data_IF_051519071041
#
_entry.id   IF_051519071041
#
_cell.length_a   1.000
_cell.length_b   1.000
_cell.length_c   1.000
_cell.angle_alpha   90.00
_cell.angle_beta   90.00
_cell.angle_gamma   90.00
#
_symmetry.space_group_name_H-M   'P 1'
#
loop_
_entity.id
_entity.type
_entity.pdbx_description
1 polymer ?
#
# COMPACT_ATOMS: atom_id res chain seq x y z
N UNK A 1 4.72 14.97 -8.03
CA UNK A 1 4.07 13.71 -8.44
C UNK A 1 4.93 12.92 -7.89
N UNK A 2 4.41 12.12 -7.35
CA UNK A 2 4.50 10.69 -6.58
C UNK A 2 5.00 9.23 -7.90
N UNK A 3 4.29 9.49 -8.63
CA UNK A 3 4.26 8.78 -9.50
C UNK A 3 3.58 8.54 -10.83
N UNK A 4 4.31 8.65 -11.78
CA UNK A 4 4.37 8.88 -13.29
C UNK A 4 4.47 7.56 -13.86
N UNK A 5 3.14 6.77 -14.50
CA UNK A 5 3.30 5.78 -15.47
C UNK A 5 3.19 6.19 -16.90
N UNK A 6 3.69 6.06 -18.01
CA UNK A 6 2.85 6.49 -19.12
C UNK A 6 3.32 5.22 -20.19
N UNK A 7 2.16 4.87 -21.16
CA UNK A 7 2.29 3.68 -21.74
C UNK A 7 3.27 2.25 -21.46
N UNK A 8 2.86 1.98 -19.88
CA UNK A 8 3.96 0.76 -19.17
C UNK A 8 2.76 -0.39 -19.22
N UNK A 9 3.86 -1.28 -20.26
CA UNK A 9 3.49 -2.53 -20.22
C UNK A 9 4.10 -3.58 -19.13
N UNK A 10 2.73 -4.20 -18.16
CA UNK A 10 3.45 -4.77 -17.18
C UNK A 10 3.26 -5.94 -17.67
N UNK A 11 3.97 -7.32 -17.46
CA UNK A 11 4.42 -8.66 -17.71
C UNK A 11 4.57 -9.64 -16.11
N UNK A 12 4.03 -10.62 -16.07
CA UNK A 12 4.06 -11.89 -15.16
C UNK A 12 5.17 -12.92 -15.86
N UNK A 13 6.28 -12.90 -16.13
CA UNK A 13 6.63 -14.20 -16.68
C UNK A 13 6.98 -13.46 -18.26
N UNK A 14 6.41 -14.15 -19.18
CA UNK A 14 5.80 -14.45 -20.41
C UNK A 14 4.41 -13.76 -20.72
N UNK A 15 3.48 -13.07 -19.63
CA UNK A 15 2.03 -13.15 -19.84
C UNK A 15 1.97 -11.72 -19.89
N UNK A 16 1.30 -10.90 -20.58
CA UNK A 16 1.30 -9.80 -20.55
C UNK A 16 0.10 -9.29 -19.61
N UNK A 17 0.24 -9.03 -18.46
CA UNK A 17 -1.10 -8.52 -17.47
C UNK A 17 -1.63 -7.28 -17.45
N UNK A 18 -0.98 -6.05 -17.81
CA UNK A 18 -1.30 -4.89 -18.14
C UNK A 18 -0.81 -3.87 -19.36
N UNK A 19 -1.27 -3.63 -20.36
CA UNK A 19 -0.94 -2.65 -21.53
C UNK A 19 -1.13 -1.49 -21.30
N UNK A 20 -0.41 -0.53 -21.88
CA UNK A 20 -0.91 1.32 -22.40
C UNK A 20 -1.15 1.46 -20.33
N UNK A 21 -0.41 0.89 -19.75
CA UNK A 21 -0.74 1.79 -18.41
C UNK A 21 -0.51 2.79 -18.44
N UNK A 22 -1.52 3.73 -18.33
CA UNK A 22 -1.17 5.92 -17.63
C UNK A 22 -1.73 5.44 -16.05
N UNK A 23 -0.55 5.90 -15.16
CA UNK A 23 -1.06 5.99 -14.01
C UNK A 23 -0.66 7.32 -12.99
N UNK A 24 -1.13 8.12 -12.63
CA UNK A 24 -0.44 9.20 -11.99
C UNK A 24 -1.03 9.26 -11.08
N UNK A 25 -0.17 9.74 -9.86
CA UNK A 25 -0.58 9.83 -8.38
C UNK A 25 0.46 11.12 -8.13
N UNK A 26 -0.27 11.79 -7.28
CA UNK A 26 -0.15 13.27 -6.49
C UNK A 26 0.76 13.15 -5.28
N UNK A 27 0.84 13.87 -4.55
CA UNK A 27 1.59 13.63 -3.25
C UNK A 27 0.34 14.13 -2.38
N UNK A 28 0.24 13.81 -1.15
CA UNK A 28 -0.64 13.41 -0.24
C UNK A 28 -2.22 12.51 -0.81
N UNK A 29 -2.31 12.44 -2.41
CA UNK A 29 -3.18 11.60 -2.87
C UNK A 29 -3.54 10.11 -2.36
N UNK A 30 -5.21 9.87 -2.12
CA UNK A 30 -5.43 8.28 -1.79
C UNK A 30 -6.20 8.34 -3.23
N UNK A 31 -5.41 6.60 -3.67
CA UNK A 31 -5.86 6.25 -5.26
C UNK A 31 -6.69 5.13 -4.34
N UNK A 32 -7.20 4.38 -5.04
CA UNK A 32 -7.91 3.20 -4.90
C UNK A 32 -7.47 2.21 -6.56
N UNK A 33 -7.02 1.25 -6.58
CA UNK A 33 -7.23 0.30 -7.83
C UNK A 33 -8.11 -0.53 -7.39
N UNK A 34 -9.16 -0.52 -8.40
CA UNK A 34 -10.75 -1.14 -8.30
C UNK A 34 -10.81 -2.34 -9.61
N UNK A 35 -11.17 -3.47 -8.85
CA UNK A 35 -11.58 -4.50 -10.22
C UNK A 35 -11.49 -5.91 -10.05
N UNK A 36 -11.82 -7.11 -10.42
CA UNK A 36 -11.97 -8.36 -10.24
C UNK A 36 -10.79 -9.16 -9.58
N UNK A 37 -10.70 -10.41 -8.98
CA UNK A 37 -9.34 -10.97 -8.77
C UNK A 37 -9.07 -11.37 -9.93
N UNK A 38 -7.36 -11.50 -9.34
CA UNK A 38 -6.55 -11.37 -10.91
C UNK A 38 -6.45 -10.40 -11.90
N UNK A 39 -7.17 -8.98 -12.21
CA UNK A 39 -6.96 -7.92 -13.55
C UNK A 39 -5.44 -7.26 -13.25
N UNK A 40 -5.12 -7.73 -12.24
CA UNK A 40 -3.32 -7.00 -11.93
C UNK A 40 -3.21 -5.94 -11.09
N UNK A 41 -4.43 -5.82 -10.61
CA UNK A 41 -3.89 -4.74 -9.55
C UNK A 41 -2.74 -5.14 -8.29
N UNK A 42 -2.48 -6.07 -8.03
CA UNK A 42 -1.32 -6.37 -7.08
C UNK A 42 -0.06 -6.36 -8.13
N UNK A 43 -0.27 -6.88 -9.62
CA UNK A 43 0.81 -6.93 -10.38
C UNK A 43 1.48 -5.08 -10.51
N UNK A 44 0.50 -4.13 -10.88
CA UNK A 44 1.41 -2.68 -10.87
C UNK A 44 1.38 -2.48 -9.66
N UNK A 45 0.44 -2.74 -8.36
CA UNK A 45 1.39 -2.35 -6.90
C UNK A 45 2.88 -3.49 -6.86
N UNK A 46 3.20 -4.12 -7.36
CA UNK A 46 4.12 -4.87 -7.28
C UNK A 46 5.52 -3.94 -8.41
N UNK A 47 5.08 -3.40 -9.44
CA UNK A 47 6.10 -2.10 -10.91
C UNK A 47 6.28 -1.43 -9.63
N UNK A 48 5.35 -0.31 -9.09
CA UNK A 48 5.69 0.37 -8.13
C UNK A 48 6.69 0.19 -7.76
N UNK A 49 6.65 -1.17 -6.64
CA UNK A 49 7.79 -1.07 -5.70
C UNK A 49 9.08 -1.97 -5.96
N UNK A 50 8.79 -2.34 -7.85
CA UNK A 50 10.30 -2.86 -8.13
C UNK A 50 10.39 -4.36 -7.97
N UNK A 51 9.08 -4.78 -7.65
CA UNK A 51 9.34 -6.34 -7.74
C UNK A 51 9.03 -7.06 -9.32
N UNK A 52 8.51 -6.06 -9.74
CA UNK A 52 8.59 -6.82 -11.20
C UNK A 52 8.58 -5.32 -12.11
N UNK A 53 9.53 -6.26 -13.52
CA UNK A 53 9.98 -5.19 -14.18
C UNK A 53 8.66 -4.83 -14.89
N UNK A 54 9.07 -3.65 -15.61
CA UNK A 54 8.06 -2.74 -16.50
C UNK A 54 8.76 -2.38 -17.63
N UNK A 55 7.86 -2.13 -18.65
CA UNK A 55 8.51 -1.69 -19.88
C UNK A 55 7.71 -0.58 -20.88
N UNK A 56 7.69 0.50 -21.29
CA UNK A 56 7.18 2.03 -21.83
C UNK A 56 7.64 2.94 -22.03
N UNK A 57 6.80 4.10 -21.85
CA UNK A 57 7.20 5.51 -22.52
C UNK A 57 8.26 6.45 -20.99
N UNK A 58 7.60 5.93 -19.67
CA UNK A 58 7.72 6.63 -18.08
C UNK A 58 7.50 5.98 -17.04
N UNK A 59 8.41 5.37 -16.51
CA UNK A 59 7.91 4.88 -15.03
C UNK A 59 8.81 5.48 -13.82
N UNK A 60 8.14 6.87 -13.33
CA UNK A 60 8.85 7.26 -12.54
C UNK A 60 7.96 7.10 -11.12
N UNK A 61 9.07 6.69 -10.32
CA UNK A 61 8.23 6.44 -8.94
C UNK A 61 9.26 7.56 -7.96
N UNK A 62 8.49 8.63 -6.97
CA UNK A 62 9.42 9.26 -6.22
C UNK A 62 10.28 9.90 -6.82
N UNK A 63 11.58 9.91 -6.43
CA UNK A 63 12.60 10.29 -7.48
C UNK A 63 13.08 9.49 -8.42
N UNK A 64 12.75 8.48 -8.50
CA UNK A 64 13.65 7.11 -9.38
C UNK A 64 12.81 6.89 -10.32
N UNK A 65 13.87 6.35 -11.81
CA UNK A 65 13.07 5.91 -12.74
C UNK A 65 13.31 4.37 -13.00
N UNK A 66 12.00 3.90 -13.19
CA UNK A 66 12.46 2.02 -12.93
C UNK A 66 12.75 2.24 -14.30
N UNK A 67 12.52 2.41 -15.36
CA UNK A 67 12.92 2.05 -16.03
C UNK A 67 14.80 1.79 -16.44
N UNK A 68 15.19 2.80 -15.70
CA UNK A 68 16.97 2.48 -15.79
C UNK A 68 17.55 2.24 -14.27
N UNK A 69 16.43 1.65 -13.36
CA UNK A 69 17.11 1.55 -12.20
C UNK A 69 18.03 0.58 -11.85
N UNK A 70 18.98 0.42 -11.35
CA UNK A 70 19.84 -0.61 -11.00
C UNK A 70 19.63 -1.08 -9.51
N UNK A 71 19.04 -2.86 -9.57
CA UNK A 71 18.30 -3.72 -8.21
C UNK A 71 19.29 -3.40 -6.98
N UNK A 72 20.42 -2.72 -7.13
CA UNK A 72 21.64 -2.57 -6.25
C UNK A 72 20.77 -0.84 -5.58
N UNK A 73 19.98 -0.17 -6.94
CA UNK A 73 19.39 0.88 -5.78
C UNK A 73 17.86 1.01 -5.39
N UNK A 74 16.86 -0.38 -5.50
CA UNK A 74 15.97 -0.42 -4.75
C UNK A 74 16.12 -0.27 -3.54
N UNK A 75 16.31 -1.00 -2.47
CA UNK A 75 16.52 -0.88 -1.81
C UNK A 75 16.41 0.53 -0.66
N UNK A 76 16.82 1.66 -1.75
CA UNK A 76 16.94 3.00 -1.24
C UNK A 76 15.72 3.43 -1.33
N UNK A 77 14.87 3.09 -2.46
CA UNK A 77 13.67 3.04 -3.15
C UNK A 77 12.83 2.76 -2.07
N UNK A 78 12.93 1.52 -1.72
CA UNK A 78 11.99 1.37 -0.96
C UNK A 78 11.76 1.50 0.65
N UNK A 79 12.98 2.22 1.19
CA UNK A 79 12.98 2.77 2.34
C UNK A 79 12.50 3.91 2.21
N UNK A 80 11.66 5.02 1.33
CA UNK A 80 10.80 5.62 1.04
C UNK A 80 9.36 4.90 0.84
N UNK A 81 8.94 3.85 0.86
CA UNK A 81 7.72 3.27 1.01
C UNK A 81 7.11 2.63 1.81
N UNK A 82 6.12 2.33 2.40
CA UNK A 82 5.59 1.69 2.89
C UNK A 82 4.68 0.30 2.43
N UNK A 83 4.15 -0.58 3.12
CA UNK A 83 3.61 -2.12 2.40
C UNK A 83 2.93 -2.54 3.21
N UNK A 84 1.66 -2.45 2.63
CA UNK A 84 0.70 -3.18 3.57
C UNK A 84 0.39 -4.03 2.71
N UNK A 85 0.32 -5.48 3.23
CA UNK A 85 -0.08 -6.60 2.63
C UNK A 85 -1.94 -7.41 3.41
N UNK A 86 -1.99 -8.26 2.28
CA UNK A 86 -3.25 -8.37 2.55
C UNK A 86 -2.81 -10.14 3.46
N UNK A 87 -2.32 -10.56 3.66
CA UNK A 87 -1.74 -11.75 4.40
C UNK A 87 -0.62 -11.54 5.14
N UNK A 88 -0.76 -9.98 5.74
CA UNK A 88 0.00 -9.11 6.88
C UNK A 88 1.64 -9.59 6.84
N UNK A 89 1.96 -10.81 6.88
CA UNK A 89 3.76 -10.92 6.70
C UNK A 89 4.17 -10.44 7.85
N UNK A 90 3.65 -10.98 8.49
CA UNK A 90 4.48 -10.94 10.27
C UNK A 90 5.04 -12.09 10.81
N UNK A 91 5.88 -11.93 10.90
CA UNK A 91 6.88 -13.24 11.81
C UNK A 91 5.99 -13.68 13.04
N UNK A 92 5.59 -14.71 12.95
CA UNK A 92 4.18 -15.34 14.07
C UNK A 92 4.85 -15.73 15.13
N UNK A 93 5.81 -15.96 15.48
CA UNK A 93 6.36 -16.45 16.71
C UNK A 93 7.55 -15.18 17.56
N UNK A 94 6.92 -13.84 17.12
CA UNK A 94 7.42 -13.12 17.57
C UNK A 94 6.68 -11.90 17.77
N UNK A 95 7.28 -11.23 18.70
CA UNK A 95 6.48 -9.57 19.63
C UNK A 95 6.05 -8.82 18.55
N UNK A 96 5.01 -8.18 18.66
CA UNK A 96 5.07 -6.40 17.80
C UNK A 96 6.31 -5.77 17.58
N UNK A 97 6.80 -5.69 19.05
CA UNK A 97 8.31 -4.94 18.71
C UNK A 97 9.43 -5.79 18.11
N UNK A 98 9.50 -7.19 18.22
CA UNK A 98 10.76 -7.52 17.58
C UNK A 98 10.19 -7.60 15.89
N UNK A 99 9.19 -7.63 15.09
CA UNK A 99 8.53 -7.34 14.08
C UNK A 99 9.34 -5.91 13.55
N UNK A 100 8.78 -5.17 14.18
CA UNK A 100 9.27 -3.57 13.91
C UNK A 100 10.58 -2.91 14.02
N UNK A 101 10.81 -3.70 15.26
CA UNK A 101 12.75 -3.18 15.61
C UNK A 101 13.65 -4.11 14.16
N UNK A 102 13.26 -5.29 13.69
CA UNK A 102 13.81 -5.79 12.77
C UNK A 102 14.20 -5.30 11.41
N UNK A 103 12.75 -4.29 11.35
CA UNK A 103 12.63 -3.55 9.91
C UNK A 103 13.58 -2.30 10.14
N UNK A 104 13.54 -1.17 11.30
CA UNK A 104 14.44 -0.70 11.32
C UNK A 104 15.98 -0.25 11.35
N UNK A 105 16.62 -2.17 11.74
CA UNK A 105 17.74 -2.72 12.04
C UNK A 105 17.83 -2.82 10.30
N UNK A 106 17.25 -3.65 9.70
CA UNK A 106 16.96 -3.78 7.78
C UNK A 106 17.51 -2.55 7.30
N UNK A 107 16.85 -1.41 7.99
CA UNK A 107 17.05 -0.64 7.09
C UNK A 107 18.12 0.78 7.44
N UNK A 108 18.69 0.60 8.70
CA UNK A 108 19.96 0.75 8.77
C UNK A 108 20.09 1.73 9.92
N UNK A 109 18.80 1.72 10.75
CA UNK A 109 18.84 2.35 12.04
C UNK A 109 19.89 1.50 13.16
N UNK A 110 20.41 2.48 13.89
CA UNK A 110 21.36 1.66 14.36
C UNK A 110 21.77 2.01 15.78
N UNK A 111 21.13 3.50 16.44
CA UNK A 111 20.91 3.81 17.56
C UNK A 111 19.47 3.02 18.08
N UNK A 112 19.73 2.46 19.35
CA UNK A 112 18.68 1.36 19.58
C UNK A 112 17.07 2.63 20.44
N UNK A 113 17.98 3.55 21.05
CA UNK A 113 16.84 4.61 21.65
C UNK A 113 16.26 5.12 20.52
N UNK A 114 16.66 5.86 19.30
CA UNK A 114 16.17 5.94 18.32
C UNK A 114 14.60 5.06 17.41
N UNK A 115 15.79 3.98 17.70
CA UNK A 115 14.62 2.38 17.33
C UNK A 115 13.23 2.70 17.91
N UNK A 116 13.58 2.32 19.88
CA UNK A 116 13.16 2.25 20.60
C UNK A 116 11.76 3.55 20.56
N UNK A 117 12.17 4.64 20.47
CA UNK A 117 11.25 5.93 20.19
C UNK A 117 10.44 5.63 19.01
N UNK A 118 10.62 5.44 17.61
CA UNK A 118 10.41 5.14 16.92
C UNK A 118 9.00 4.02 16.82
N UNK A 119 9.53 2.88 17.57
CA UNK A 119 8.34 1.99 17.31
C UNK A 119 7.13 2.48 18.66
N UNK A 120 7.58 3.17 19.31
CA UNK A 120 6.55 3.70 20.70
C UNK A 120 5.52 5.17 19.44
N UNK A 121 6.26 5.76 18.58
CA UNK A 121 5.35 6.61 18.00
C UNK A 121 4.61 6.25 16.47
N UNK A 122 5.13 4.73 16.20
CA UNK A 122 4.38 3.95 15.25
C UNK A 122 3.04 3.52 15.77
N UNK A 123 3.07 2.69 17.34
CA UNK A 123 2.05 2.15 17.58
C UNK A 123 1.16 2.95 17.97
N UNK A 124 1.63 4.23 18.46
CA UNK A 124 0.73 5.56 18.89
C UNK A 124 -0.11 5.50 17.85
N UNK A 125 0.26 5.97 16.33
CA UNK A 125 -0.03 6.71 15.45
C UNK A 125 -1.58 4.99 15.15
N UNK A 126 -1.10 4.06 15.38
CA UNK A 126 -1.77 3.02 14.85
C UNK A 126 -2.87 2.22 16.02
N UNK A 127 -2.51 3.11 17.42
CA UNK A 127 -3.58 2.88 18.36
C UNK A 127 -3.11 1.45 19.12
N UNK A 128 -2.02 1.01 18.99
CA UNK A 128 -1.73 0.09 19.99
C UNK A 128 -0.24 -0.35 20.68
N UNK A 129 -0.43 1.03 21.42
CA UNK A 129 0.87 1.46 22.28
C UNK A 129 0.79 0.49 23.38
N UNK A 130 -0.63 -0.35 23.96
CA UNK A 130 0.04 -1.37 24.90
C UNK A 130 0.29 -2.52 24.54
N UNK A 131 0.38 -2.40 23.02
CA UNK A 131 0.68 -4.24 22.25
C UNK A 131 2.51 -4.37 22.11
N UNK A 132 3.24 -3.58 22.12
CA UNK A 132 4.35 -3.56 21.78
C UNK A 132 5.40 -5.39 22.41
N UNK A 133 4.76 -5.88 23.58
CA UNK A 133 5.00 -6.84 23.84
C UNK A 133 4.53 -8.32 23.97
N UNK A 134 3.40 -7.97 22.93
CA UNK A 134 2.37 -9.17 22.53
C UNK A 134 3.03 -10.10 21.59
N UNK A 135 2.97 -11.32 21.71
CA UNK A 135 3.11 -12.14 20.20
C UNK A 135 2.19 -11.76 19.40
N UNK A 136 2.78 -11.83 18.12
CA UNK A 136 1.68 -11.69 16.70
C UNK A 136 0.40 -12.46 16.75
N UNK A 137 0.99 -13.89 17.10
CA UNK A 137 -0.32 -15.27 17.01
C UNK A 137 -1.18 -14.56 17.72
N UNK A 138 -1.44 -13.86 19.27
CA UNK A 138 -2.23 -13.52 20.22
C UNK A 138 -2.97 -12.38 19.69
N UNK A 139 -2.66 -11.90 18.23
CA UNK A 139 -3.97 -10.60 18.16
C UNK A 139 -4.65 -11.00 17.19
N UNK A 140 -5.48 -10.21 16.83
CA UNK A 140 -7.17 -10.27 16.29
C UNK A 140 -6.91 -9.88 14.65
N UNK A 141 -7.26 -10.58 13.85
CA UNK A 141 -7.13 -9.39 12.21
C UNK A 141 -6.76 -8.44 12.41
N UNK A 142 -7.89 -7.40 12.62
CA UNK A 142 -7.85 -6.06 12.85
C UNK A 142 -6.54 -5.39 13.44
N UNK A 143 -6.06 -5.94 14.70
CA UNK A 143 -4.65 -5.69 15.70
C UNK A 143 -3.73 -6.09 14.77
N UNK A 144 -3.36 -7.34 14.16
CA UNK A 144 -2.02 -7.89 13.11
C UNK A 144 -2.39 -6.72 11.91
N UNK A 145 -3.70 -6.16 11.31
CA UNK A 145 -3.54 -5.04 10.05
C UNK A 145 -2.91 -3.82 10.32
N UNK A 146 -3.23 -3.58 11.89
CA UNK A 146 -3.00 -2.42 12.25
C UNK A 146 -1.05 -2.10 12.54
N UNK A 147 -1.09 -3.48 13.27
CA UNK A 147 0.81 -3.68 13.14
C UNK A 147 1.48 -3.18 11.36
N UNK A 148 0.72 -4.13 10.26
CA UNK A 148 0.88 -3.80 9.51
C UNK A 148 1.17 -2.66 8.63
N UNK A 149 0.60 -1.37 9.17
CA UNK A 149 0.46 -0.21 8.77
C UNK A 149 1.31 0.23 10.18
N UNK A 150 1.49 0.20 10.82
CA UNK A 150 3.13 0.83 11.56
C UNK A 150 4.06 0.45 11.25
N UNK A 151 4.43 -0.98 10.88
CA UNK A 151 5.39 -1.40 10.07
C UNK A 151 5.98 -0.94 8.71
N UNK A 152 4.54 -0.16 7.77
CA UNK A 152 4.88 0.62 6.52
C UNK A 152 5.32 1.88 7.06
N UNK A 153 5.11 2.75 8.33
CA UNK A 153 5.38 3.91 8.72
C UNK A 153 6.53 4.04 9.13
N UNK A 154 7.63 2.95 9.44
CA UNK A 154 8.44 2.79 10.34
C UNK A 154 9.80 4.12 10.04
N UNK A 155 9.94 3.81 8.46
CA UNK A 155 10.56 4.73 8.03
C UNK A 155 10.28 6.15 7.05
N UNK A 156 8.71 6.46 7.83
CA UNK A 156 8.43 7.67 7.36
C UNK A 156 8.17 7.63 5.97
N UNK A 157 7.35 7.11 5.20
CA UNK A 157 7.26 6.82 4.03
C UNK A 157 6.25 8.07 2.99
N UNK A 158 6.75 8.37 2.05
CA UNK A 158 6.38 9.15 1.05
C UNK A 158 4.72 8.88 0.19
N UNK A 159 4.72 7.34 0.26
CA UNK A 159 4.17 6.43 -0.30
C UNK A 159 3.83 5.25 0.45
N UNK A 160 2.69 4.58 0.42
CA UNK A 160 2.17 3.44 1.24
C UNK A 160 1.67 3.11 0.16
N UNK A 161 1.76 1.65 -0.25
CA UNK A 161 0.79 0.83 -0.89
C UNK A 161 0.28 -0.37 -0.29
N UNK A 162 -0.78 -0.36 -0.21
CA UNK A 162 -1.80 -1.29 0.39
C UNK A 162 -2.44 -2.32 -0.97
N UNK A 163 -2.01 -3.54 -0.66
CA UNK A 163 -2.96 -4.48 -1.17
C UNK A 163 -4.45 -5.06 -0.71
N UNK A 164 -5.08 -5.05 -0.48
CA UNK A 164 -6.64 -5.53 -0.32
C UNK A 164 -6.28 -5.26 1.55
N UNK A 165 -5.94 -4.34 1.68
CA UNK A 165 -5.76 -3.81 3.40
C UNK A 165 -6.65 -4.54 4.61
N UNK A 166 -7.90 -4.39 3.74
CA UNK A 166 -9.13 -4.63 4.63
C UNK A 166 -10.33 -6.14 4.23
N UNK A 167 -9.02 -6.92 2.98
CA UNK A 167 -9.99 -8.10 2.23
C UNK A 167 -10.28 -9.04 3.88
N UNK A 168 -9.57 -9.15 4.52
CA UNK A 168 -9.35 -10.21 5.82
C UNK A 168 -9.86 -9.71 6.92
N UNK A 169 -10.34 -8.43 6.88
CA UNK A 169 -10.96 -8.10 8.68
C UNK A 169 -12.71 -8.34 8.66
N UNK A 170 -12.94 -7.47 9.47
CA UNK A 170 -14.85 -7.42 9.84
C UNK A 170 -14.75 -6.10 9.19
N UNK A 171 -16.25 -5.52 9.31
CA UNK A 171 -16.29 -3.90 8.65
C UNK A 171 -15.57 -3.13 9.98
N UNK A 172 -16.03 -3.58 11.06
CA UNK A 172 -15.18 -2.50 11.98
C UNK A 172 -13.93 -2.47 12.06
N UNK A 173 -12.80 -3.18 11.99
CA UNK A 173 -11.66 -3.22 11.97
C UNK A 173 -11.19 -2.46 10.33
N UNK A 174 -11.64 -3.36 9.59
CA UNK A 174 -11.28 -2.65 8.69
C UNK A 174 -11.50 -0.65 8.43
N UNK A 175 -12.67 -0.32 8.23
CA UNK A 175 -13.39 1.07 8.75
C UNK A 175 -11.77 1.44 9.69
N UNK A 176 -11.49 0.86 10.51
CA UNK A 176 -10.61 1.54 11.88
C UNK A 176 -9.20 1.77 10.92
N UNK A 177 -8.54 0.18 9.87
CA UNK A 177 -7.56 0.49 9.37
C UNK A 177 -7.45 1.57 8.17
N UNK A 178 -8.15 2.05 7.57
CA UNK A 178 -8.51 3.02 6.87
C UNK A 178 -8.80 4.09 6.43
N UNK A 179 -9.39 4.63 8.39
CA UNK A 179 -9.41 5.52 8.78
C UNK A 179 -7.72 6.14 9.09
N UNK A 180 -6.64 5.19 9.93
CA UNK A 180 -5.53 5.43 10.37
C UNK A 180 -5.10 5.83 8.96
N UNK A 181 -5.36 5.14 7.50
CA UNK A 181 -3.85 4.98 6.98
C UNK A 181 -4.44 6.84 6.12
N UNK A 182 -6.23 7.33 6.15
CA UNK A 182 -6.49 8.35 6.22
C UNK A 182 -5.92 9.57 6.66
N UNK A 183 -5.74 9.59 7.84
CA UNK A 183 -4.93 10.49 9.19
C UNK A 183 -3.79 10.53 8.85
N UNK A 184 -3.01 9.49 8.38
CA UNK A 184 -1.32 9.26 7.71
C UNK A 184 -1.43 10.28 6.93
N UNK A 185 -2.19 10.03 5.38
CA UNK A 185 -1.99 10.84 4.55
C UNK A 185 -2.34 12.24 4.67
N UNK A 186 -3.24 12.47 5.73
CA UNK A 186 -3.46 14.48 5.97
C UNK A 186 -2.46 14.73 6.71
N UNK A 187 -1.61 14.16 7.47
CA UNK A 187 -1.07 14.13 8.17
C UNK A 187 0.77 14.70 7.56
N UNK A 188 1.11 13.39 6.88
CA UNK A 188 1.83 13.76 6.65
C UNK A 188 2.29 13.79 5.03
N UNK A 189 1.03 14.15 4.58
CA UNK A 189 1.38 14.50 3.16
C UNK A 189 1.59 12.92 2.36
N UNK A 190 1.57 11.88 2.63
CA UNK A 190 1.79 10.34 2.63
C UNK A 190 0.84 10.07 1.12
N UNK A 191 1.68 9.84 -0.21
CA UNK A 191 0.32 9.41 -1.06
C UNK A 191 0.54 7.91 -0.44
N UNK A 192 -1.17 7.71 -0.79
CA UNK A 192 -1.27 5.89 -0.69
C UNK A 192 -2.14 5.57 -1.61
N UNK A 193 -1.90 4.30 -2.13
CA UNK A 193 -1.93 3.45 -3.07
C UNK A 193 -2.90 2.17 -2.92
N UNK A 194 -4.40 2.12 -2.49
CA UNK A 194 -5.11 1.19 -2.22
C UNK A 194 -5.51 0.05 -2.97
N UNK A 195 -5.50 -1.30 -3.30
CA UNK A 195 -6.14 -1.91 -3.67
C UNK A 195 -7.14 -2.82 -3.30
N UNK A 196 -8.44 -2.92 -3.42
CA UNK A 196 -9.45 -3.71 -2.78
C UNK A 196 -10.40 -4.17 -3.93
N UNK A 197 -11.24 -4.94 -4.08
CA UNK A 197 -12.83 -5.03 -4.43
C UNK A 197 -13.54 -4.55 -4.10
N UNK A 198 -13.41 -4.24 -2.42
CA UNK A 198 -14.83 -3.44 -1.95
C UNK A 198 -14.89 -2.39 -1.65
N UNK A 199 -15.76 -1.55 -2.20
CA UNK A 199 -16.08 -0.59 -2.88
C UNK A 199 -16.71 0.73 -1.76
N UNK A 200 -17.85 -0.05 -0.71
CA UNK A 200 -18.35 0.43 0.26
C UNK A 200 -17.15 1.82 0.72
N UNK A 201 -16.11 1.25 0.96
CA UNK A 201 -14.98 2.49 1.31
C UNK A 201 -14.79 3.58 1.06
N UNK A 202 -15.42 3.30 -0.29
CA UNK A 202 -15.15 4.83 -1.13
C UNK A 202 -15.89 5.92 -0.53
N UNK A 203 -16.79 5.36 -0.56
CA UNK A 203 -18.12 6.53 0.35
C UNK A 203 -17.61 7.13 1.01
N UNK A 204 -17.05 6.29 2.14
CA UNK A 204 -16.36 7.32 3.42
C UNK A 204 -15.17 7.71 3.50
N UNK A 205 -14.12 7.25 2.76
CA UNK A 205 -12.67 7.70 2.44
C UNK A 205 -12.31 7.79 0.90
N UNK A 206 -12.82 9.10 0.07
CA UNK A 206 -12.92 9.57 -1.29
C UNK A 206 -11.29 9.16 -1.44
N UNK A 207 -11.23 9.06 -3.09
CA UNK A 207 -9.92 9.26 -3.48
C UNK A 207 -9.97 9.12 -4.95
N UNK A 208 -8.77 9.39 -5.74
CA UNK A 208 -8.97 8.97 -7.40
C UNK A 208 -9.43 7.73 -7.18
N UNK A 209 -9.90 7.04 -8.44
CA UNK A 209 -9.97 5.60 -8.69
C UNK A 209 -9.66 5.47 -9.72
N UNK A 210 -9.62 4.48 -10.10
CA UNK A 210 -8.71 3.75 -11.52
C UNK A 210 -9.10 1.96 -11.26
N UNK A 211 -9.44 1.66 -12.32
CA UNK A 211 -10.08 0.27 -12.78
C UNK A 211 -9.30 -0.82 -13.43
N UNK A 212 -9.16 -1.76 -12.94
CA UNK A 212 -8.33 -2.93 -13.78
C UNK A 212 -9.63 -3.40 -14.35
N UNK A 213 -9.16 -4.27 -15.80
CA UNK A 213 -9.77 -4.95 -16.29
C UNK A 213 -9.54 -5.37 -17.88
N UNK A 214 -9.70 -6.19 -18.66
CA UNK A 214 -9.43 -6.85 -19.87
C UNK A 214 -8.33 -6.39 -20.10
N UNK A 215 -6.71 -6.41 -19.23
CA UNK A 215 -5.93 -5.96 -19.29
C UNK A 215 -5.50 -4.70 -19.44
N UNK A 216 -5.94 -3.68 -18.54
CA UNK A 216 -6.43 -2.58 -19.27
C UNK A 216 -6.23 -1.71 -17.47
N UNK A 217 -5.68 -0.58 -17.95
CA UNK A 217 -6.51 0.31 -16.47
C UNK A 217 -6.90 1.88 -16.96
N UNK A 218 -7.93 1.86 -16.38
CA UNK A 218 -8.95 3.20 -17.10
C UNK A 218 -9.34 4.08 -15.73
N UNK A 219 -8.66 5.09 -15.64
CA UNK A 219 -9.27 6.47 -15.05
C UNK A 219 -10.98 6.79 -15.05
N UNK A 220 -11.17 6.76 -13.49
CA UNK A 220 -12.99 6.92 -13.48
C UNK A 220 -12.65 8.44 -13.43
N UNK A 221 -13.60 8.98 -14.44
CA UNK A 221 -13.76 10.61 -14.42
C UNK A 221 -15.40 11.04 -13.70
N UNK A 222 -15.68 10.28 -13.20
CA UNK A 222 -17.10 10.37 -12.40
C UNK A 222 -16.84 9.37 -11.16
N UNK A 223 -16.38 9.87 -10.42
CA UNK A 223 -16.38 8.77 -8.58
C UNK A 223 -17.86 8.28 -8.43
N UNK A 224 -18.84 9.39 -8.68
CA UNK A 224 -20.03 9.06 -8.13
C UNK A 224 -21.36 8.06 -8.63
N UNK A 225 -20.61 7.82 -10.43
CA UNK A 225 -21.00 6.57 -11.02
C UNK A 225 -20.74 5.16 -10.15
N UNK A 226 -19.95 5.08 -9.77
CA UNK A 226 -19.81 3.68 -8.73
C UNK A 226 -20.63 3.33 -7.79
N UNK A 227 -21.54 4.15 -7.44
CA UNK A 227 -22.89 3.97 -6.36
C UNK A 227 -23.86 4.15 -7.39
N UNK A 228 -23.77 4.25 -8.35
CA UNK A 228 -25.39 4.04 -8.72
C UNK A 228 -25.36 3.44 -9.96
N UNK A 229 -23.99 2.85 -10.35
CA UNK A 229 -24.68 1.52 -11.81
C UNK A 229 -24.66 0.41 -10.97
N UNK A 230 -25.29 -0.69 -11.00
CA UNK A 230 -26.05 -1.76 -10.66
C UNK A 230 -24.62 -2.75 -10.83
N UNK A 231 -23.79 -2.82 -11.78
CA UNK A 231 -22.53 -3.25 -12.23
C UNK A 231 -21.75 -3.59 -11.07
N UNK A 232 -21.50 -2.84 -10.35
CA UNK A 232 -20.52 -2.74 -9.23
C UNK A 232 -21.16 -2.55 -7.97
N UNK A 233 -22.64 -2.99 -7.80
CA UNK A 233 -23.31 -3.33 -6.61
C UNK A 233 -23.44 -5.18 -6.02
N UNK A 234 -22.74 -5.77 -6.88
CA UNK A 234 -22.79 -7.20 -6.94
C UNK A 234 -21.96 -7.68 -5.88
N UNK A 235 -22.99 -8.68 -4.92
CA UNK A 235 -22.77 -9.31 -4.49
C UNK A 235 -21.78 -9.94 -3.46
#
# INVERSE_FOLDING_TARGET
>A
MTIDYRKIQIYQGRHKILANVDFQAQEGEMIYLIGPVGSGKTSLLKTIYGEIECEGECAKVLDADLLQLHTSQLPALRRQMGMVFQDFKLLPDHSVYYNLNYILRATGWKNKAERDQRIREVLAMVRMEGKSGTMTFQLSGGEKQRVCVARALLNRPKLILADEPTGNLDPESGEMVLAILDEIRRQHQTTIVISTHNMQWLKYFPGTIYHTGEGRLTKEEDPDRIFTDETFMIK
#
